data_IF_363373039119
#
_entry.id   IF_363373039119
#
_cell.length_a   1.000
_cell.length_b   1.000
_cell.length_c   1.000
_cell.angle_alpha   90.00
_cell.angle_beta   90.00
_cell.angle_gamma   90.00
#
_symmetry.space_group_name_H-M   'P 1'
#
loop_
_entity.id
_entity.type
_entity.pdbx_description
1 polymer ?
#
# COMPACT_ATOMS: atom_id res chain seq x y z
N UNK A 1 24.38 40.85 -42.23
CA UNK A 1 22.90 40.06 -42.27
C UNK A 1 22.65 40.09 -40.58
N UNK A 2 21.58 40.66 -40.05
CA UNK A 2 20.87 40.73 -39.41
C UNK A 2 20.46 39.01 -38.47
N UNK A 3 21.04 38.81 -37.20
CA UNK A 3 20.75 37.43 -36.98
C UNK A 3 19.79 38.09 -35.77
N UNK A 4 18.22 37.87 -36.36
CA UNK A 4 17.05 37.68 -35.90
C UNK A 4 16.98 36.58 -35.15
N UNK A 5 17.19 37.31 -33.74
CA UNK A 5 17.24 35.70 -32.96
C UNK A 5 15.45 35.74 -32.17
N UNK A 6 15.37 34.59 -33.13
CA UNK A 6 14.32 34.00 -32.67
C UNK A 6 13.82 33.48 -31.14
N UNK A 7 12.98 34.53 -30.28
CA UNK A 7 12.59 34.54 -29.30
C UNK A 7 12.03 32.86 -29.22
N UNK A 8 12.70 32.32 -28.22
CA UNK A 8 12.39 30.98 -27.47
C UNK A 8 11.07 31.08 -26.72
N UNK A 9 10.08 31.06 -27.22
CA UNK A 9 8.55 31.12 -26.39
C UNK A 9 8.41 29.81 -25.76
N UNK A 10 9.20 30.12 -24.43
CA UNK A 10 8.61 29.02 -23.60
C UNK A 10 7.33 28.81 -23.51
N UNK A 11 6.63 27.62 -24.55
CA UNK A 11 5.35 27.63 -23.95
C UNK A 11 5.06 26.74 -23.21
N UNK A 12 4.57 27.50 -22.11
CA UNK A 12 4.17 26.74 -21.13
C UNK A 12 3.22 26.51 -20.69
N UNK A 13 2.27 27.44 -21.84
CA UNK A 13 0.78 27.63 -22.35
C UNK A 13 0.00 26.19 -22.34
N UNK A 14 -0.97 25.54 -21.81
CA UNK A 14 -1.63 24.64 -21.97
C UNK A 14 -2.42 25.01 -23.52
N UNK A 15 -2.15 23.96 -24.39
CA UNK A 15 -2.59 23.68 -26.13
C UNK A 15 -3.97 23.82 -25.77
N UNK A 16 -5.00 24.37 -26.66
CA UNK A 16 -6.01 25.07 -26.76
C UNK A 16 -6.82 23.50 -27.04
N UNK A 17 -6.72 22.70 -27.45
CA UNK A 17 -7.02 21.04 -27.48
C UNK A 17 -7.18 20.57 -26.41
N UNK A 18 -6.59 21.28 -25.14
CA UNK A 18 -6.71 20.08 -23.99
C UNK A 18 -7.82 20.94 -22.75
N UNK A 19 -8.62 20.26 -22.35
CA UNK A 19 -9.62 21.04 -21.49
C UNK A 19 -9.53 19.74 -20.06
N UNK A 20 -8.82 20.87 -19.19
CA UNK A 20 -8.55 19.88 -18.17
C UNK A 20 -9.87 19.47 -17.18
N UNK A 21 -10.76 20.56 -17.43
CA UNK A 21 -12.21 20.66 -16.84
C UNK A 21 -12.73 19.45 -17.34
N UNK A 22 -12.48 18.80 -18.41
CA UNK A 22 -13.29 17.31 -19.01
C UNK A 22 -12.62 16.20 -18.20
N UNK A 23 -11.93 16.45 -17.68
CA UNK A 23 -10.40 15.18 -17.56
C UNK A 23 -10.75 14.94 -15.73
N UNK A 24 -10.89 13.97 -15.91
CA UNK A 24 -11.54 12.76 -14.82
C UNK A 24 -10.13 12.74 -13.65
N UNK A 25 -10.16 13.40 -12.29
CA UNK A 25 -8.87 13.47 -11.36
C UNK A 25 -9.28 11.84 -10.86
N UNK A 26 -8.21 11.08 -10.88
CA UNK A 26 -8.18 10.32 -10.02
C UNK A 26 -7.13 10.02 -9.09
N UNK A 27 -7.76 10.12 -7.60
CA UNK A 27 -6.31 9.69 -6.74
C UNK A 27 -5.61 8.64 -6.91
N UNK A 28 -3.94 9.01 -6.92
CA UNK A 28 -3.04 8.04 -7.09
C UNK A 28 -2.09 7.91 -5.62
N UNK A 29 -1.66 6.34 -5.58
CA UNK A 29 -0.55 6.46 -4.37
C UNK A 29 -1.52 6.00 -3.54
N UNK A 30 -0.77 6.80 -2.23
CA UNK A 30 -1.50 7.10 -0.82
C UNK A 30 -2.56 7.66 -1.05
N UNK A 31 -3.55 8.38 -1.98
CA UNK A 31 -4.57 8.91 -2.06
C UNK A 31 -5.77 7.99 -2.69
N UNK A 32 -4.87 6.52 -3.56
CA UNK A 32 -5.93 5.42 -4.27
C UNK A 32 -6.84 5.25 -2.95
N UNK A 33 -8.19 5.60 -3.48
CA UNK A 33 -8.81 4.53 -2.57
C UNK A 33 -9.30 2.80 -2.33
N UNK A 34 -8.26 2.16 -3.23
CA UNK A 34 -7.65 0.84 -3.40
C UNK A 34 -6.97 0.63 -2.42
N UNK A 35 -6.08 1.61 -2.56
CA UNK A 35 -4.36 1.30 -1.61
C UNK A 35 -4.91 1.81 0.20
N UNK A 36 -5.87 2.78 0.29
CA UNK A 36 -6.17 2.61 1.69
C UNK A 36 -6.99 1.66 2.47
N UNK A 37 -7.43 0.63 1.78
CA UNK A 37 -8.05 -0.73 2.38
C UNK A 37 -6.75 -1.63 2.31
N UNK A 38 -6.46 -1.75 3.47
CA UNK A 38 -5.13 -3.01 4.60
C UNK A 38 -4.04 -3.15 4.21
N UNK A 39 -3.56 -1.75 3.18
CA UNK A 39 -2.05 -1.76 4.07
C UNK A 39 -1.68 -1.13 5.36
N UNK A 40 -1.94 -1.52 6.63
CA UNK A 40 -1.38 -0.97 7.99
C UNK A 40 -0.05 -1.96 7.61
N UNK A 41 1.19 -1.16 7.47
CA UNK A 41 2.62 -1.88 7.48
C UNK A 41 2.77 -2.09 9.34
N UNK A 42 3.00 -3.51 9.62
CA UNK A 42 3.16 -3.16 10.99
C UNK A 42 4.79 -4.12 11.36
N UNK A 43 5.61 -3.07 11.61
CA UNK A 43 6.76 -3.80 12.17
C UNK A 43 7.14 -5.02 12.79
N UNK A 44 7.36 -5.89 12.52
CA UNK A 44 8.16 -6.97 13.76
C UNK A 44 9.64 -6.93 13.96
N UNK A 45 9.85 -7.53 15.31
CA UNK A 45 10.97 -7.33 15.87
C UNK A 45 11.92 -8.27 14.38
N UNK A 46 13.32 -7.91 14.78
CA UNK A 46 14.77 -8.30 13.77
C UNK A 46 14.36 -9.80 13.79
N UNK A 47 14.51 -10.61 14.89
CA UNK A 47 14.55 -11.80 15.14
C UNK A 47 13.21 -12.57 14.68
N UNK A 48 11.57 -12.14 15.02
CA UNK A 48 10.90 -12.62 14.47
C UNK A 48 10.33 -12.34 12.68
N UNK A 49 11.05 -11.20 12.45
CA UNK A 49 11.11 -10.75 11.09
C UNK A 49 11.97 -12.28 9.90
N UNK A 50 13.15 -12.42 10.67
CA UNK A 50 13.98 -13.34 10.16
C UNK A 50 13.37 -14.97 10.19
N UNK A 51 12.56 -15.39 11.34
CA UNK A 51 11.89 -16.51 11.69
C UNK A 51 10.99 -16.77 10.83
N UNK A 52 10.20 -15.42 9.96
CA UNK A 52 8.95 -15.45 9.47
C UNK A 52 9.33 -14.62 7.86
N UNK A 53 9.69 -15.13 6.95
CA UNK A 53 10.02 -14.39 5.82
C UNK A 53 8.77 -13.85 4.82
N UNK A 54 7.59 -14.13 5.50
CA UNK A 54 6.32 -13.79 4.45
C UNK A 54 5.15 -13.32 5.62
N UNK A 55 4.52 -12.44 5.43
CA UNK A 55 3.25 -11.98 6.05
C UNK A 55 1.93 -13.48 6.25
N UNK A 56 2.13 -13.93 5.14
CA UNK A 56 1.36 -15.39 5.16
C UNK A 56 1.81 -16.24 6.24
N UNK A 57 3.25 -16.33 6.34
CA UNK A 57 3.69 -17.47 7.68
C UNK A 57 3.47 -16.46 9.09
N UNK A 58 3.24 -15.91 9.08
CA UNK A 58 3.29 -14.79 10.67
C UNK A 58 1.49 -15.16 10.32
N UNK A 59 0.68 -14.48 9.65
CA UNK A 59 -0.56 -14.90 9.76
C UNK A 59 -1.24 -16.39 9.96
N UNK A 60 -0.44 -17.50 9.25
CA UNK A 60 -0.75 -18.87 9.34
C UNK A 60 -0.58 -19.05 11.34
N UNK A 61 0.67 -18.74 11.76
CA UNK A 61 1.01 -18.96 12.72
C UNK A 61 0.31 -18.58 14.32
N UNK A 62 -0.59 -16.99 13.73
CA UNK A 62 -1.06 -16.66 14.67
C UNK A 62 -2.67 -17.56 14.48
N UNK A 63 -2.90 -17.68 13.44
CA UNK A 63 -4.09 -18.11 13.54
C UNK A 63 -3.66 -20.03 14.16
N UNK A 64 -3.06 -20.27 14.40
CA UNK A 64 -3.10 -21.66 14.94
C UNK A 64 -2.78 -21.79 16.26
N UNK A 65 -2.39 -19.92 17.35
CA UNK A 65 -2.66 -20.26 18.00
C UNK A 65 -3.48 -19.73 18.94
N UNK A 66 -4.85 -18.85 17.84
CA UNK A 66 -5.84 -18.48 17.94
C UNK A 66 -6.79 -20.03 18.05
N UNK A 67 -6.20 -20.91 17.51
CA UNK A 67 -7.35 -22.18 17.10
C UNK A 67 -7.00 -23.21 18.55
N UNK A 68 -5.69 -23.21 18.81
CA UNK A 68 -5.03 -23.63 20.51
C UNK A 68 -5.72 -22.93 21.54
N UNK A 69 -5.76 -22.09 21.59
CA UNK A 69 -6.48 -21.61 22.90
C UNK A 69 -8.30 -21.33 22.77
N UNK A 70 -8.55 -21.90 21.41
CA UNK A 70 -10.12 -22.14 21.61
C UNK A 70 -10.73 -23.79 21.94
N UNK A 71 -9.55 -24.44 21.74
CA UNK A 71 -9.99 -25.99 22.68
C UNK A 71 -9.67 -25.83 24.05
N UNK A 72 -10.35 -26.03 24.14
CA UNK A 72 -10.54 -26.02 25.51
C UNK A 72 -9.81 -27.20 26.24
N UNK A 73 -9.03 -26.65 27.04
CA UNK A 73 -8.33 -27.86 27.89
C UNK A 73 -8.86 -29.17 28.16
N UNK A 74 -8.58 -29.92 28.01
CA UNK A 74 -9.42 -30.97 28.62
C UNK A 74 -9.48 -31.39 29.72
N UNK A 75 -10.26 -31.30 30.80
CA UNK A 75 -10.79 -31.05 31.80
C UNK A 75 -10.53 -32.38 32.14
N UNK A 76 -9.05 -32.57 32.87
CA UNK A 76 -8.46 -33.86 33.81
C UNK A 76 -9.71 -33.60 35.23
N UNK A 77 -10.85 -35.05 34.44
CA UNK A 77 -11.85 -35.23 35.37
C UNK A 77 -10.84 -35.95 36.26
N UNK A 78 -10.61 -36.37 37.89
CA UNK A 78 -10.43 -36.87 38.52
C UNK A 78 -11.08 -38.07 38.47
N UNK A 79 -10.01 -38.99 38.26
CA UNK A 79 -9.77 -40.26 38.64
C UNK A 79 -10.09 -40.37 40.54
#
# INVERSE_FOLDING_TARGET
MKKNSTKKQDDYELRKEYDLSKMTVLPRGRFDPKRRIGSNVVVLEPDIAKAFPSDEAVNEALRLILKATKIPQGTAASR
#
